data_IF_118689365283
#
_entry.id   IF_118689365283
#
_cell.length_a   1.000
_cell.length_b   1.000
_cell.length_c   1.000
_cell.angle_alpha   90.00
_cell.angle_beta   90.00
_cell.angle_gamma   90.00
#
_symmetry.space_group_name_H-M   'P 1'
#
loop_
_entity.id
_entity.type
_entity.pdbx_description
1 polymer ?
#
# COMPACT_ATOMS: atom_id res chain seq x y z
N UNK A 1 7.83 19.22 0.21
CA UNK A 1 8.16 19.57 1.33
C UNK A 1 6.50 20.01 2.36
N UNK A 2 5.84 19.37 1.94
CA UNK A 2 4.45 19.39 2.77
C UNK A 2 4.72 19.50 4.56
N UNK A 3 5.53 18.36 4.78
CA UNK A 3 5.40 18.33 6.36
C UNK A 3 6.31 19.58 7.02
N UNK A 4 7.01 20.10 5.98
CA UNK A 4 8.29 21.18 6.32
C UNK A 4 7.35 22.35 6.78
N UNK A 5 6.54 22.40 5.63
CA UNK A 5 5.92 23.87 4.75
C UNK A 5 4.30 23.96 6.18
N UNK A 6 3.65 22.96 6.13
CA UNK A 6 2.86 22.74 7.91
C UNK A 6 3.55 22.85 9.13
N UNK A 7 4.54 22.29 9.44
CA UNK A 7 4.90 22.41 10.30
C UNK A 7 4.39 21.35 11.42
N UNK A 8 4.15 19.96 10.93
CA UNK A 8 4.37 18.72 11.35
C UNK A 8 5.09 18.27 12.08
N UNK A 9 4.68 17.70 12.90
CA UNK A 9 5.20 16.59 13.79
C UNK A 9 5.52 15.13 13.57
N UNK A 10 6.60 14.78 13.33
CA UNK A 10 6.84 13.08 12.92
C UNK A 10 6.00 12.84 14.43
N UNK A 11 5.68 11.61 14.24
CA UNK A 11 5.08 10.23 15.55
C UNK A 11 6.34 10.25 16.53
N UNK A 12 6.63 9.45 17.22
CA UNK A 12 7.67 9.51 17.92
C UNK A 12 7.98 7.71 17.45
N UNK A 13 9.60 8.12 17.84
CA UNK A 13 10.15 6.97 17.39
C UNK A 13 9.83 5.56 17.76
N UNK A 14 10.33 4.39 17.07
CA UNK A 14 10.26 3.50 17.81
C UNK A 14 11.14 2.21 18.13
N UNK A 15 12.02 3.25 18.92
CA UNK A 15 13.04 2.56 19.39
C UNK A 15 12.88 0.99 20.39
N UNK A 16 13.90 0.70 20.37
CA UNK A 16 14.01 -0.91 20.84
C UNK A 16 12.64 -1.79 20.56
N UNK A 17 11.68 -1.90 19.41
CA UNK A 17 10.44 -2.48 18.96
C UNK A 17 10.83 -2.88 17.78
N UNK A 18 10.72 -4.64 17.75
CA UNK A 18 10.62 -5.35 16.69
C UNK A 18 9.00 -5.32 15.86
N UNK A 19 9.22 -4.64 15.43
CA UNK A 19 7.38 -4.64 14.65
C UNK A 19 6.96 -5.96 14.12
N UNK A 20 7.80 -6.41 13.60
CA UNK A 20 7.83 -8.22 12.96
C UNK A 20 7.25 -9.03 14.45
N UNK A 21 7.77 -9.13 15.57
CA UNK A 21 7.10 -9.93 16.16
C UNK A 21 5.86 -9.41 17.20
N UNK A 22 5.21 -8.22 17.00
CA UNK A 22 4.11 -7.70 17.70
C UNK A 22 3.08 -7.92 17.06
N UNK A 23 2.09 -8.61 17.63
CA UNK A 23 0.65 -9.14 17.03
C UNK A 23 -0.34 -7.99 16.24
N UNK A 24 -1.15 -8.13 15.58
CA UNK A 24 -2.25 -6.90 15.25
C UNK A 24 -2.69 -6.28 16.27
N UNK A 25 -2.96 -6.84 17.57
CA UNK A 25 -3.64 -6.12 18.44
C UNK A 25 -2.77 -5.55 18.96
N UNK A 26 -1.47 -5.22 19.12
CA UNK A 26 0.14 -5.08 19.90
C UNK A 26 0.13 -3.44 19.00
N UNK A 27 -0.25 -4.07 17.52
CA UNK A 27 0.55 -2.90 16.71
C UNK A 27 -0.60 -1.99 16.53
N UNK A 28 -2.27 -2.36 16.60
CA UNK A 28 -3.29 -1.34 16.83
C UNK A 28 -3.11 -0.36 18.05
N UNK A 29 -2.74 -1.07 19.22
CA UNK A 29 -3.04 -0.52 20.29
C UNK A 29 -1.75 1.16 20.66
N UNK A 30 -0.74 0.35 20.02
CA UNK A 30 0.44 1.58 19.79
C UNK A 30 0.03 2.43 18.75
N UNK A 31 -0.70 2.35 17.86
CA UNK A 31 -1.01 3.28 16.81
C UNK A 31 -0.23 2.70 15.47
N UNK A 32 0.34 1.73 15.31
CA UNK A 32 1.34 1.68 14.53
C UNK A 32 0.64 1.14 13.03
N UNK A 33 0.30 2.10 12.14
CA UNK A 33 -0.67 1.29 10.60
C UNK A 33 0.26 0.51 9.96
N UNK A 34 -0.63 -0.22 9.39
CA UNK A 34 0.20 -1.13 7.98
C UNK A 34 0.25 -0.09 6.62
N UNK A 35 1.15 -0.44 6.18
CA UNK A 35 1.13 0.26 4.77
C UNK A 35 0.35 -1.26 3.70
N UNK A 36 -0.46 -0.15 2.31
CA UNK A 36 -1.38 -0.84 1.61
C UNK A 36 -0.63 -2.57 1.44
N UNK A 37 -1.73 -3.79 1.66
CA UNK A 37 -1.31 -4.90 1.54
C UNK A 37 -1.08 -5.25 0.03
N UNK A 38 -1.73 -4.52 -1.09
CA UNK A 38 -2.00 -4.58 -2.36
C UNK A 38 -1.32 -3.93 -2.87
N UNK A 39 -1.33 -3.98 -4.52
CA UNK A 39 -0.85 -2.34 -5.38
C UNK A 39 -2.39 -1.50 -5.18
N UNK A 40 -3.74 -2.88 -5.60
CA UNK A 40 -5.05 -2.13 -5.78
C UNK A 40 -5.27 -1.07 -4.31
N UNK A 41 -5.00 -1.56 -2.98
CA UNK A 41 -5.02 -0.76 -1.90
C UNK A 41 -4.30 0.27 -1.99
N UNK A 42 -3.02 0.51 -1.90
CA UNK A 42 -2.22 1.32 -2.81
C UNK A 42 -2.80 2.05 -3.56
N UNK A 43 -3.36 2.06 -4.53
CA UNK A 43 -3.83 3.23 -5.65
C UNK A 43 -5.17 3.71 -4.84
N UNK A 44 -5.97 2.95 -4.32
CA UNK A 44 -6.84 3.68 -3.53
C UNK A 44 -6.29 4.76 -2.59
N UNK A 45 -5.42 4.13 -1.62
CA UNK A 45 -4.36 5.35 -1.07
C UNK A 45 -4.42 6.60 -1.78
N UNK A 46 -3.81 6.51 -2.57
CA UNK A 46 -3.18 7.79 -3.51
C UNK A 46 -4.30 8.26 -4.21
N UNK A 47 -5.39 7.79 -4.71
CA UNK A 47 -6.65 8.50 -4.93
C UNK A 47 -7.53 9.43 -3.91
N UNK A 48 -6.88 9.43 -2.64
CA UNK A 48 -7.41 10.23 -1.57
C UNK A 48 -6.76 11.08 -0.96
N UNK A 49 -5.21 10.97 -1.58
CA UNK A 49 -3.79 11.91 -1.09
C UNK A 49 -3.41 13.06 -2.39
N UNK A 50 -4.42 13.91 -2.05
CA UNK A 50 -4.05 15.42 -2.86
C UNK A 50 -2.36 15.74 -3.00
N UNK A 51 -1.71 15.71 -1.83
CA UNK A 51 -0.17 16.07 -1.95
C UNK A 51 -0.16 15.32 -3.25
N UNK A 52 -0.03 14.08 -3.05
CA UNK A 52 0.60 13.08 -4.24
C UNK A 52 -0.18 13.52 -5.45
N UNK A 53 -1.18 13.38 -5.81
CA UNK A 53 -1.96 13.79 -7.20
C UNK A 53 -1.10 15.10 -7.57
N UNK A 54 -1.08 16.16 -6.70
CA UNK A 54 -0.50 17.22 -7.46
C UNK A 54 0.78 17.87 -7.38
N UNK A 55 1.58 16.47 -6.82
CA UNK A 55 2.99 16.65 -7.41
C UNK A 55 3.35 15.59 -8.23
N UNK A 56 2.01 14.82 -8.65
CA UNK A 56 2.59 14.16 -9.79
C UNK A 56 2.15 14.82 -11.57
N UNK A 57 1.04 15.62 -11.04
CA UNK A 57 0.42 16.36 -12.15
C UNK A 57 -0.89 15.35 -12.56
N UNK A 58 -1.76 16.22 -13.23
CA UNK A 58 -3.15 15.84 -13.90
C UNK A 58 -2.74 14.18 -14.53
N UNK A 59 -1.57 14.62 -15.61
CA UNK A 59 -1.20 13.81 -16.97
C UNK A 59 -0.60 12.49 -16.31
N UNK A 60 0.13 12.90 -15.57
CA UNK A 60 1.05 11.74 -15.09
C UNK A 60 0.55 10.96 -14.17
N UNK A 61 -0.10 11.87 -13.40
CA UNK A 61 -1.03 10.79 -12.51
C UNK A 61 -2.16 9.88 -13.42
N UNK A 62 -3.08 10.55 -14.08
CA UNK A 62 -3.96 9.63 -15.21
C UNK A 62 -3.22 8.65 -15.76
N UNK A 63 -2.28 8.80 -16.30
CA UNK A 63 -1.44 8.20 -16.91
C UNK A 63 -1.18 6.62 -16.31
N UNK A 64 -0.78 6.85 -15.11
CA UNK A 64 -0.19 6.35 -13.73
C UNK A 64 -1.07 5.21 -13.23
N UNK A 65 -1.93 5.76 -13.07
CA UNK A 65 -3.30 5.45 -11.94
C UNK A 65 -4.23 4.20 -13.13
N UNK A 66 -4.27 4.90 -14.36
CA UNK A 66 -4.57 3.91 -16.11
C UNK A 66 -3.52 2.70 -15.59
N UNK A 67 -2.45 2.82 -15.96
CA UNK A 67 -1.22 1.99 -16.41
C UNK A 67 -1.33 0.67 -14.90
N UNK A 68 -1.35 1.29 -14.02
CA UNK A 68 -1.08 0.27 -12.51
C UNK A 68 -2.80 -0.59 -12.25
N UNK A 69 -3.68 0.23 -12.38
CA UNK A 69 -4.86 -0.93 -12.72
C UNK A 69 -5.08 -1.59 -13.68
N UNK A 70 -4.60 -1.41 -14.57
CA UNK A 70 -4.60 -2.81 -15.86
C UNK A 70 -3.34 -3.81 -15.13
N UNK A 71 -2.44 -3.48 -14.73
CA UNK A 71 -1.44 -4.63 -13.46
C UNK A 71 -1.91 -5.55 -12.64
N UNK A 72 -3.16 -4.94 -11.99
CA UNK A 72 -4.15 -4.94 -11.03
C UNK A 72 -5.36 -5.96 -11.90
N UNK A 73 -5.79 -5.71 -12.44
CA UNK A 73 -6.27 -6.58 -13.19
C UNK A 73 -5.80 -7.92 -13.85
N UNK A 74 -4.93 -7.54 -14.61
CA UNK A 74 -3.96 -8.47 -14.81
C UNK A 74 -3.43 -9.51 -14.08
N UNK A 75 -2.95 -9.35 -13.04
CA UNK A 75 -2.58 -10.56 -12.11
C UNK A 75 -3.62 -11.05 -11.31
N UNK A 76 -4.91 -10.39 -11.40
CA UNK A 76 -6.00 -11.16 -10.56
C UNK A 76 -6.85 -11.84 -11.23
N UNK A 77 -6.38 -12.25 -12.65
CA UNK A 77 -6.99 -12.87 -13.53
C UNK A 77 -5.86 -13.95 -13.90
N UNK A 78 -4.64 -14.35 -13.51
CA UNK A 78 -4.05 -14.90 -13.81
C UNK A 78 -3.73 -15.94 -12.42
N UNK A 79 -3.27 -16.99 -13.28
CA UNK A 79 -3.37 -18.58 -12.18
C UNK A 79 -2.19 -18.68 -12.38
N UNK A 80 -1.41 -18.39 -10.75
CA UNK A 80 -0.33 -18.66 -10.57
C UNK A 80 0.20 -20.02 -10.16
N UNK A 81 1.52 -20.59 -10.24
CA UNK A 81 1.65 -21.57 -9.96
C UNK A 81 1.74 -22.03 -9.14
N UNK A 82 2.13 -21.60 -7.82
CA UNK A 82 1.12 -21.75 -6.38
C UNK A 82 0.17 -22.29 -6.15
N UNK A 83 -0.90 -21.54 -6.59
CA UNK A 83 -2.26 -21.86 -7.34
C UNK A 83 -2.30 -23.53 -8.24
N UNK A 84 -1.32 -23.97 -8.96
CA UNK A 84 -1.49 -24.74 -9.57
C UNK A 84 -0.90 -25.77 -8.51
N UNK A 85 0.20 -25.71 -8.08
CA UNK A 85 1.12 -26.84 -7.07
C UNK A 85 -0.28 -27.38 -5.80
N UNK A 86 -0.96 -26.42 -5.25
CA UNK A 86 -1.62 -26.62 -4.04
C UNK A 86 -3.26 -27.05 -4.43
N UNK A 87 -4.01 -26.41 -5.72
CA UNK A 87 -4.77 -27.04 -5.92
C UNK A 87 -5.34 -28.04 -7.01
N UNK A 88 -4.27 -28.39 -7.74
CA UNK A 88 -4.64 -29.09 -9.08
C UNK A 88 -4.54 -30.33 -8.73
N UNK A 89 -3.41 -30.63 -7.90
CA UNK A 89 -3.19 -32.12 -7.17
C UNK A 89 -4.53 -32.79 -6.44
N UNK A 90 -5.39 -31.63 -6.14
CA UNK A 90 -6.07 -32.08 -4.77
C UNK A 90 -7.80 -31.89 -5.58
N UNK A 91 -7.71 -32.16 -6.83
CA UNK A 91 -8.70 -32.06 -8.06
C UNK A 91 -9.24 -33.62 -8.24
#
# INVERSE_FOLDING_TARGET
MDGIDKGMTPPKPLNNVNVYHLSEDDRKRMKIPSLPGSLSEALRELATDKVLQEALGPITYEAFTRAKWADVEESRTHVTDWEIERYLEVA
#
